data_IF_322334005568
#
_entry.id   IF_322334005568
#
_cell.length_a   1.000
_cell.length_b   1.000
_cell.length_c   1.000
_cell.angle_alpha   90.00
_cell.angle_beta   90.00
_cell.angle_gamma   90.00
#
_symmetry.space_group_name_H-M   'P 1'
#
loop_
_entity.id
_entity.type
_entity.pdbx_description
1 polymer ?
#
# COMPACT_ATOMS: atom_id res chain seq x y z
N UNK A 1 35.63 -10.79 7.82
CA UNK A 1 34.91 -9.67 7.11
C UNK A 1 33.42 -9.29 8.10
N UNK A 2 32.81 -8.62 8.45
CA UNK A 2 31.79 -8.82 8.97
C UNK A 2 29.93 -8.23 8.25
N UNK A 3 29.77 -9.36 7.74
CA UNK A 3 28.48 -8.60 6.58
C UNK A 3 27.23 -9.17 7.84
N UNK A 4 26.32 -8.13 7.46
CA UNK A 4 25.09 -8.21 8.03
C UNK A 4 23.72 -8.11 7.04
N UNK A 5 23.20 -9.69 7.54
CA UNK A 5 21.70 -9.37 6.42
C UNK A 5 20.54 -9.52 7.07
N UNK A 6 19.58 -8.38 6.86
CA UNK A 6 18.43 -8.45 7.53
C UNK A 6 17.08 -9.03 6.23
N UNK A 7 16.70 -9.91 6.49
CA UNK A 7 15.63 -10.63 5.74
C UNK A 7 14.42 -9.78 5.56
N UNK A 8 13.72 -10.16 4.31
CA UNK A 8 12.54 -9.75 4.04
C UNK A 8 11.14 -10.07 5.15
N UNK A 9 10.49 -8.92 5.33
CA UNK A 9 9.66 -9.20 6.47
C UNK A 9 9.90 -9.15 7.97
N UNK A 10 11.12 -9.17 7.74
CA UNK A 10 11.72 -8.62 9.94
C UNK A 10 12.13 -7.10 9.76
N UNK A 11 11.57 -6.86 10.81
CA UNK A 11 11.87 -5.70 11.34
C UNK A 11 13.00 -5.94 12.60
N UNK A 12 14.79 -5.26 12.66
CA UNK A 12 15.54 -5.34 13.48
C UNK A 12 15.74 -4.02 14.04
N UNK A 13 16.14 -4.27 15.32
CA UNK A 13 16.16 -2.69 16.02
C UNK A 13 17.49 -2.78 16.49
N UNK A 14 18.53 -1.97 16.29
CA UNK A 14 19.66 -1.85 17.04
C UNK A 14 19.64 -0.19 17.56
N UNK A 15 21.08 -0.18 18.45
CA UNK A 15 20.94 0.56 19.32
C UNK A 15 22.11 1.45 18.20
N UNK A 16 23.00 1.10 17.55
CA UNK A 16 24.28 1.44 16.62
C UNK A 16 24.42 0.50 16.57
N UNK A 17 24.98 0.18 15.05
CA UNK A 17 25.24 -0.56 13.97
C UNK A 17 27.25 -0.36 12.68
N UNK A 18 27.55 -0.88 13.55
CA UNK A 18 29.14 -0.88 12.63
C UNK A 18 29.94 -2.22 12.02
N UNK A 19 29.50 -1.73 10.42
CA UNK A 19 29.90 -2.98 10.18
C UNK A 19 30.92 -2.87 8.55
N UNK A 20 31.16 -3.77 7.76
CA UNK A 20 31.62 -3.36 6.67
C UNK A 20 30.62 -3.54 5.46
N UNK A 21 29.85 -4.75 5.20
CA UNK A 21 29.10 -4.85 4.65
C UNK A 21 27.43 -4.95 5.00
N UNK A 22 26.51 -4.33 4.66
CA UNK A 22 25.22 -4.13 5.36
C UNK A 22 23.92 -4.74 4.21
N UNK A 23 23.34 -5.32 4.66
CA UNK A 23 22.30 -5.93 2.96
C UNK A 23 21.30 -6.05 3.98
N UNK A 24 20.05 -4.75 3.53
CA UNK A 24 18.74 -4.92 4.32
C UNK A 24 17.63 -5.10 3.40
N UNK A 25 17.10 -6.06 3.42
CA UNK A 25 16.28 -6.30 2.39
C UNK A 25 14.80 -6.16 3.14
N UNK A 26 14.98 -6.14 4.26
CA UNK A 26 13.49 -5.95 5.74
C UNK A 26 13.14 -4.32 5.84
N UNK A 27 13.51 -4.67 7.24
CA UNK A 27 13.09 -2.96 8.31
C UNK A 27 14.53 -2.90 8.95
N UNK A 28 15.29 -1.81 8.63
CA UNK A 28 16.19 -1.55 9.64
C UNK A 28 15.85 -0.98 10.39
N UNK A 29 15.92 -0.46 11.43
CA UNK A 29 15.58 1.00 12.71
C UNK A 29 16.91 0.83 13.67
N UNK A 30 17.25 2.13 13.45
CA UNK A 30 18.80 2.48 14.32
C UNK A 30 18.48 3.25 15.01
N UNK A 31 18.68 3.89 16.38
CA UNK A 31 18.36 4.41 17.76
C UNK A 31 19.68 5.83 17.12
N UNK A 32 20.91 5.11 17.26
CA UNK A 32 21.80 6.64 17.04
C UNK A 32 22.49 6.47 15.45
N UNK A 33 23.01 5.75 15.03
CA UNK A 33 23.45 5.28 13.82
C UNK A 33 23.81 4.18 13.33
N UNK A 34 23.96 4.25 11.41
CA UNK A 34 24.59 2.95 11.00
C UNK A 34 26.03 3.66 10.04
N UNK A 35 27.30 2.53 10.49
CA UNK A 35 28.43 2.71 9.58
C UNK A 35 28.37 1.73 9.07
N UNK A 36 28.52 1.80 7.78
CA UNK A 36 29.30 0.85 7.04
C UNK A 36 29.99 0.98 5.82
N UNK A 37 30.67 0.18 5.00
CA UNK A 37 31.48 0.63 4.01
C UNK A 37 30.15 0.52 2.98
N UNK A 38 29.28 -0.10 2.68
CA UNK A 38 28.70 -0.32 1.61
C UNK A 38 27.48 -1.00 2.26
N UNK A 39 25.92 -0.09 1.55
CA UNK A 39 24.55 -0.46 2.02
C UNK A 39 24.20 -0.81 1.17
N UNK A 40 23.00 -1.91 1.00
CA UNK A 40 22.82 -2.19 -0.45
C UNK A 40 21.14 -3.01 0.26
N UNK A 41 20.29 -3.01 -0.80
CA UNK A 41 18.95 -3.56 -0.64
C UNK A 41 17.70 -3.05 -1.05
N UNK A 42 16.89 -3.99 -1.56
CA UNK A 42 15.28 -3.47 -1.23
C UNK A 42 14.30 -3.03 0.05
N UNK A 43 15.17 -3.11 0.78
CA UNK A 43 14.32 -2.50 2.42
C UNK A 43 14.51 -1.00 2.71
N UNK A 44 13.53 -1.09 3.86
CA UNK A 44 13.43 0.68 4.75
C UNK A 44 14.73 0.65 5.27
N UNK A 45 15.24 1.75 5.67
CA UNK A 45 16.34 2.32 6.90
C UNK A 45 15.91 3.41 7.70
N UNK A 46 15.51 2.89 8.51
CA UNK A 46 15.64 4.29 9.79
C UNK A 46 15.91 4.50 10.25
N UNK A 47 17.33 5.45 10.58
CA UNK A 47 18.07 5.79 11.71
C UNK A 47 18.51 7.17 11.71
N UNK A 48 19.18 7.70 12.95
CA UNK A 48 19.98 8.33 12.84
C UNK A 48 20.37 9.21 12.59
N UNK A 49 21.71 8.69 12.14
CA UNK A 49 22.73 9.18 11.41
C UNK A 49 23.41 7.95 10.39
N UNK A 50 23.30 7.84 9.10
CA UNK A 50 23.95 6.82 8.27
C UNK A 50 25.27 7.42 7.41
N UNK A 51 26.32 6.39 7.47
CA UNK A 51 27.90 6.49 7.09
C UNK A 51 28.48 5.57 6.13
N UNK A 52 28.42 5.40 5.02
CA UNK A 52 28.84 4.59 3.82
C UNK A 52 29.41 5.42 2.73
N UNK A 53 30.46 4.59 2.33
CA UNK A 53 30.77 4.80 0.84
C UNK A 53 30.01 4.87 -0.45
N UNK A 54 29.07 4.08 -0.37
CA UNK A 54 28.05 3.48 -1.03
C UNK A 54 26.74 3.15 -0.48
N UNK A 55 25.37 3.50 -1.00
CA UNK A 55 24.47 3.34 -0.18
C UNK A 55 23.35 2.78 -1.66
N UNK A 56 22.70 2.21 -1.45
CA UNK A 56 21.79 1.66 -2.92
C UNK A 56 20.68 1.09 -1.93
N UNK A 57 19.81 1.98 -1.93
CA UNK A 57 18.53 1.11 -0.99
C UNK A 57 17.38 2.05 -1.56
N UNK A 58 15.86 1.03 -1.74
CA UNK A 58 14.63 1.67 -1.91
C UNK A 58 14.41 3.04 -0.83
N UNK A 59 14.60 2.66 0.28
CA UNK A 59 13.70 3.51 1.12
C UNK A 59 14.99 3.89 1.93
N UNK A 60 15.17 5.45 2.00
CA UNK A 60 16.38 5.89 3.34
C UNK A 60 15.36 7.20 4.09
N UNK A 61 15.03 6.67 5.21
CA UNK A 61 14.49 8.05 6.34
C UNK A 61 15.64 8.41 7.29
N UNK A 62 16.15 9.05 7.05
CA UNK A 62 17.73 9.25 8.03
C UNK A 62 17.98 10.71 8.62
N UNK A 63 17.85 10.87 9.93
CA UNK A 63 18.40 11.84 10.36
C UNK A 63 19.54 12.99 9.38
N UNK A 64 20.71 12.40 9.48
CA UNK A 64 21.33 13.13 8.58
C UNK A 64 22.20 11.70 7.71
N UNK A 65 22.46 11.68 6.41
CA UNK A 65 23.26 11.13 5.65
C UNK A 65 24.43 11.40 4.76
N UNK A 66 26.05 10.42 4.87
CA UNK A 66 27.19 10.97 4.88
C UNK A 66 27.44 9.88 4.07
N UNK A 67 27.73 10.22 2.77
CA UNK A 67 28.64 9.05 1.43
C UNK A 67 29.24 9.19 0.68
N UNK A 68 29.93 8.92 -0.64
CA UNK A 68 30.14 9.39 -1.81
C UNK A 68 29.65 8.81 -2.46
N UNK A 69 28.76 7.76 -2.76
CA UNK A 69 27.42 7.70 -3.89
C UNK A 69 26.08 7.05 -2.85
N UNK A 70 25.20 7.38 -3.46
CA UNK A 70 23.64 7.44 -3.43
C UNK A 70 22.52 7.19 -4.33
N UNK A 71 22.54 5.83 -4.12
CA UNK A 71 21.58 4.96 -5.03
C UNK A 71 20.29 4.72 -4.15
N UNK A 72 19.35 5.89 -4.59
CA UNK A 72 18.06 5.55 -4.11
C UNK A 72 16.49 5.93 -4.67
N UNK A 73 15.63 5.13 -4.47
CA UNK A 73 14.15 5.17 -4.93
C UNK A 73 13.27 6.32 -4.36
N UNK A 74 13.17 6.33 -2.79
CA UNK A 74 12.95 7.48 -1.91
C UNK A 74 14.36 7.42 -0.71
N UNK A 75 14.26 8.96 -0.24
CA UNK A 75 15.15 9.56 0.50
C UNK A 75 14.50 10.70 1.01
N UNK A 76 14.53 10.61 2.46
CA UNK A 76 13.85 11.75 3.47
C UNK A 76 14.97 11.74 4.35
N UNK A 77 15.35 13.05 4.29
CA UNK A 77 16.62 13.17 5.43
C UNK A 77 16.74 14.97 5.31
N UNK A 78 16.97 15.21 5.94
CA UNK A 78 17.28 17.04 6.76
C UNK A 78 18.20 17.36 5.56
N UNK A 79 19.76 16.42 6.51
CA UNK A 79 20.75 16.67 5.53
C UNK A 79 21.43 15.66 4.79
N UNK A 80 21.58 15.75 3.56
CA UNK A 80 22.80 14.98 2.67
C UNK A 80 23.55 15.53 2.16
N UNK A 81 24.68 14.61 2.47
CA UNK A 81 26.10 15.02 2.21
C UNK A 81 26.44 13.95 0.98
N UNK A 82 26.45 14.09 -0.05
CA UNK A 82 27.14 12.86 -1.19
C UNK A 82 28.36 13.12 -1.99
N UNK A 83 29.67 13.05 -1.59
CA UNK A 83 30.75 13.56 -2.32
C UNK A 83 30.87 13.25 -3.68
N UNK A 84 30.35 12.27 -4.78
CA UNK A 84 30.61 11.97 -5.59
C UNK A 84 29.30 12.24 -6.32
N UNK A 85 28.01 11.60 -6.09
CA UNK A 85 26.94 11.90 -6.58
C UNK A 85 25.54 11.46 -5.52
N UNK A 86 24.84 11.91 -5.96
CA UNK A 86 23.23 11.69 -5.24
C UNK A 86 22.33 11.50 -6.56
N UNK A 87 21.38 9.99 -6.38
CA UNK A 87 20.41 9.65 -7.65
C UNK A 87 19.05 9.53 -6.58
N UNK A 88 18.32 9.65 -6.80
CA UNK A 88 16.96 9.55 -6.53
C UNK A 88 15.94 9.50 -7.45
N UNK A 89 15.47 7.95 -7.69
CA UNK A 89 14.69 7.88 -8.69
C UNK A 89 13.06 7.98 -8.65
N UNK A 90 12.48 8.53 -7.16
CA UNK A 90 11.41 8.72 -6.95
C UNK A 90 11.34 10.07 -6.43
N UNK A 91 11.36 9.93 -5.12
CA UNK A 91 11.73 11.18 -4.55
C UNK A 91 12.78 11.58 -4.08
N UNK A 92 12.87 13.13 -3.75
CA UNK A 92 14.07 13.54 -1.98
C UNK A 92 13.76 14.37 -1.50
N UNK A 93 13.01 14.39 -0.15
CA UNK A 93 12.84 15.64 0.72
C UNK A 93 14.36 15.62 1.74
N UNK A 94 15.01 16.73 1.64
CA UNK A 94 16.20 17.74 2.30
C UNK A 94 15.99 19.31 2.40
N UNK A 95 16.30 19.42 3.52
CA UNK A 95 16.23 21.14 3.98
C UNK A 95 18.09 21.20 3.11
N UNK A 96 19.28 20.54 3.70
CA UNK A 96 20.18 20.64 3.08
C UNK A 96 20.58 19.77 1.90
N UNK A 97 21.67 20.13 0.59
CA UNK A 97 21.66 18.62 0.31
C UNK A 97 23.13 19.11 -0.25
N UNK A 98 24.16 18.80 -0.28
CA UNK A 98 25.72 18.98 -0.82
C UNK A 98 26.33 17.79 -1.30
N UNK A 99 26.45 17.84 -3.06
CA UNK A 99 26.59 16.54 -3.55
C UNK A 99 27.46 17.27 -4.77
N UNK A 100 28.46 16.27 -5.76
CA UNK A 100 29.12 16.65 -7.09
C UNK A 100 27.59 16.86 -8.13
N UNK A 101 27.44 15.76 -7.87
CA UNK A 101 25.91 14.95 -9.03
C UNK A 101 25.07 14.77 -8.39
N UNK A 102 23.88 15.70 -8.66
CA UNK A 102 22.35 15.61 -8.25
C UNK A 102 21.62 15.11 -9.65
N UNK A 103 20.79 14.22 -9.47
CA UNK A 103 20.25 13.34 -10.44
C UNK A 103 18.71 12.88 -9.27
N UNK A 104 17.71 13.65 -9.97
CA UNK A 104 16.42 13.54 -8.80
C UNK A 104 15.10 13.45 -9.92
N UNK A 105 14.09 12.40 -9.82
CA UNK A 105 12.83 12.88 -10.07
C UNK A 105 12.14 13.87 -9.60
N UNK A 106 11.74 13.99 -8.68
CA UNK A 106 11.05 14.98 -7.52
C UNK A 106 11.72 15.20 -6.25
N UNK A 107 11.95 16.32 -6.42
CA UNK A 107 12.96 17.27 -4.94
C UNK A 107 12.20 18.03 -4.38
N UNK A 108 11.66 17.95 -3.53
CA UNK A 108 11.41 19.36 -2.00
C UNK A 108 12.71 19.35 -1.23
N UNK A 109 13.34 20.67 -1.55
CA UNK A 109 14.73 20.90 -1.13
C UNK A 109 15.46 22.35 -0.90
N UNK A 110 15.30 23.08 -0.14
CA UNK A 110 15.55 24.47 0.73
C UNK A 110 16.43 25.30 0.27
N UNK A 111 18.24 24.32 0.40
CA UNK A 111 19.26 24.80 0.25
C UNK A 111 19.95 23.07 -0.58
N UNK A 112 20.44 23.64 -2.37
CA UNK A 112 21.31 22.68 -2.74
C UNK A 112 22.48 23.61 -3.12
N UNK A 113 23.65 22.60 -2.77
CA UNK A 113 24.90 23.30 -3.63
C UNK A 113 25.50 21.65 -4.23
N UNK A 114 25.20 21.90 -5.29
CA UNK A 114 25.81 21.27 -6.28
C UNK A 114 26.39 21.31 -7.50
N UNK A 115 27.59 20.55 -7.93
CA UNK A 115 28.08 21.39 -9.36
C UNK A 115 27.37 21.05 -10.39
N UNK A 116 26.42 20.30 -10.73
CA UNK A 116 25.61 19.55 -11.69
C UNK A 116 24.50 19.19 -11.29
N UNK A 117 23.05 19.66 -11.34
CA UNK A 117 21.64 18.81 -11.18
C UNK A 117 20.96 18.62 -12.34
N UNK A 118 20.42 16.99 -12.31
CA UNK A 118 19.80 16.49 -13.55
C UNK A 118 18.78 16.14 -12.67
N UNK A 119 17.17 17.04 -13.34
CA UNK A 119 15.94 16.63 -13.59
C UNK A 119 15.76 15.55 -14.17
N UNK A 120 15.27 14.35 -13.58
CA UNK A 120 14.16 13.23 -14.55
C UNK A 120 12.91 13.70 -14.98
N UNK A 121 13.04 14.36 -16.16
CA UNK A 121 11.69 14.07 -16.57
C UNK A 121 11.19 12.25 -16.47
N UNK A 122 9.52 12.95 -15.58
CA UNK A 122 8.81 11.81 -15.55
C UNK A 122 8.09 10.68 -16.34
N UNK A 123 8.98 9.79 -16.46
CA UNK A 123 8.69 8.65 -17.99
C UNK A 123 6.95 8.20 -18.14
N UNK A 124 6.51 9.27 -18.95
CA UNK A 124 5.08 9.44 -19.44
C UNK A 124 4.86 7.70 -19.75
N UNK A 125 4.65 6.78 -19.22
CA UNK A 125 4.42 5.02 -19.83
C UNK A 125 3.10 5.31 -20.47
N UNK A 126 2.95 5.38 -21.81
CA UNK A 126 1.69 5.67 -22.57
C UNK A 126 0.60 4.57 -22.50
N UNK A 127 0.18 4.73 -21.70
CA UNK A 127 -1.27 3.42 -21.47
C UNK A 127 -2.01 3.31 -22.53
N UNK A 128 -2.04 4.80 -23.19
CA UNK A 128 -2.91 4.54 -25.13
C UNK A 128 -1.81 3.95 -25.89
N UNK A 129 -0.71 3.73 -25.85
CA UNK A 129 -0.15 3.23 -26.81
C UNK A 129 -0.14 1.50 -26.38
N UNK A 130 -0.03 1.12 -25.03
CA UNK A 130 -0.54 0.02 -24.87
C UNK A 130 -1.83 -0.46 -25.08
N UNK A 131 -3.15 0.33 -24.87
CA UNK A 131 -4.27 -0.11 -25.43
C UNK A 131 -4.15 0.11 -26.77
N UNK A 132 -3.87 0.96 -27.79
CA UNK A 132 -3.95 1.09 -29.21
C UNK A 132 -3.50 -0.22 -29.46
N UNK A 133 -2.00 -0.99 -28.88
CA UNK A 133 -1.55 -2.15 -29.48
C UNK A 133 -2.10 -3.34 -29.09
N UNK A 134 -3.15 -3.55 -27.96
CA UNK A 134 -4.08 -4.76 -27.18
C UNK A 134 -5.30 -4.19 -28.29
N UNK A 135 -6.11 -3.30 -28.43
CA UNK A 135 -7.12 -2.75 -29.26
C UNK A 135 -6.45 -3.37 -31.03
N UNK A 136 -5.49 -2.77 -31.62
CA UNK A 136 -5.19 -3.51 -33.20
C UNK A 136 -4.84 -4.80 -33.01
N UNK A 137 -4.45 -5.43 -31.95
CA UNK A 137 -3.98 -6.70 -31.79
C UNK A 137 -5.39 -8.15 -31.70
N UNK A 138 -6.34 -7.11 -31.07
CA UNK A 138 -8.04 -7.61 -31.09
C UNK A 138 -8.61 -7.25 -32.34
N UNK A 139 -8.27 -6.48 -32.90
CA UNK A 139 -8.81 -6.14 -34.88
C UNK A 139 -8.41 -7.22 -35.54
N UNK A 140 -7.30 -7.04 -35.19
CA UNK A 140 -6.22 -8.53 -36.03
C UNK A 140 -6.75 -9.63 -36.34
N UNK A 141 -6.70 -9.73 -34.86
CA UNK A 141 -7.48 -11.15 -34.30
C UNK A 141 -8.95 -11.72 -35.00
N UNK A 142 -9.55 -10.67 -34.75
CA UNK A 142 -11.38 -10.68 -35.51
C UNK A 142 -11.28 -10.98 -36.52
N UNK A 143 -10.42 -10.02 -37.57
CA UNK A 143 -10.37 -9.80 -38.66
C UNK A 143 -9.74 -11.37 -39.41
N UNK A 144 -9.06 -12.02 -38.90
CA UNK A 144 -8.42 -13.36 -39.06
C UNK A 144 -9.04 -14.21 -39.38
N UNK A 145 -9.98 -14.50 -37.42
CA UNK A 145 -10.79 -15.57 -37.37
C UNK A 145 -12.49 -15.41 -38.10
N UNK A 146 -12.27 -14.56 -38.78
CA UNK A 146 -13.82 -14.44 -39.83
C UNK A 146 -13.69 -15.91 -40.50
N UNK A 147 -12.36 -16.24 -41.22
CA UNK A 147 -12.36 -17.65 -41.99
C UNK A 147 -12.64 -19.02 -40.92
N UNK A 148 -12.21 -19.00 -39.71
CA UNK A 148 -12.83 -20.30 -39.26
C UNK A 148 -14.12 -20.37 -39.23
N UNK A 149 -14.97 -21.35 -39.55
CA UNK A 149 -16.49 -21.98 -38.68
C UNK A 149 -16.33 -22.65 -37.61
N UNK A 150 -16.06 -21.34 -36.52
CA UNK A 150 -16.11 -21.96 -35.05
C UNK A 150 -17.87 -22.36 -34.74
N UNK A 151 -17.91 -23.75 -35.03
CA UNK A 151 -19.05 -24.03 -34.21
C UNK A 151 -18.59 -24.51 -32.70
N UNK A 152 -19.68 -23.68 -32.14
CA UNK A 152 -19.40 -23.53 -30.51
C UNK A 152 -19.44 -25.29 -29.86
N UNK A 153 -18.26 -25.95 -29.78
CA UNK A 153 -17.62 -27.36 -28.62
C UNK A 153 -18.67 -26.77 -27.21
N UNK A 154 -19.91 -27.17 -27.57
CA UNK A 154 -20.19 -27.26 -26.20
C UNK A 154 -20.11 -28.06 -25.40
N UNK A 155 -19.47 -28.19 -24.38
CA UNK A 155 -18.61 -29.41 -23.59
C UNK A 155 -19.93 -29.20 -22.45
N UNK A 156 -20.19 -30.61 -23.10
CA UNK A 156 -21.71 -31.43 -22.42
C UNK A 156 -20.62 -31.07 -20.60
N UNK A 157 -21.92 -31.04 -20.03
CA UNK A 157 -21.60 -31.03 -18.57
C UNK A 157 -22.00 -31.89 -18.02
N UNK A 158 -20.75 -32.76 -18.05
CA UNK A 158 -21.35 -33.93 -16.98
C UNK A 158 -21.57 -33.99 -15.27
N UNK A 159 -22.89 -34.01 -14.88
CA UNK A 159 -22.78 -33.70 -13.14
C UNK A 159 -21.85 -34.76 -12.51
N UNK A 160 -20.71 -34.56 -11.63
CA UNK A 160 -20.03 -35.92 -10.78
C UNK A 160 -21.23 -36.86 -10.22
N UNK A 161 -21.14 -38.16 -11.11
CA UNK A 161 -22.15 -38.80 -10.41
C UNK A 161 -21.82 -39.92 -9.08
N UNK A 162 -22.48 -39.61 -8.22
CA UNK A 162 -22.94 -40.03 -6.93
C UNK A 162 -22.52 -41.39 -7.06
N UNK A 163 -21.01 -42.10 -6.24
CA UNK A 163 -21.06 -42.98 -6.52
C UNK A 163 -21.80 -43.85 -5.41
N UNK A 164 -21.54 -45.19 -5.31
CA UNK A 164 -22.90 -45.85 -4.74
C UNK A 164 -22.31 -46.53 -3.62
N UNK A 165 -23.27 -46.56 -2.58
CA UNK A 165 -22.81 -47.04 -1.29
C UNK A 165 -22.71 -48.69 -1.52
N UNK A 166 -22.00 -49.17 -1.65
CA UNK A 166 -22.01 -50.53 -0.95
C UNK A 166 -21.76 -51.12 0.07
N UNK A 167 -23.17 -51.54 1.07
CA UNK A 167 -23.37 -51.48 2.20
C UNK A 167 -22.29 -53.04 2.57
N UNK A 168 -22.07 -53.44 3.80
CA UNK A 168 -21.97 -54.58 4.58
C UNK A 168 -21.64 -54.19 6.03
N UNK A 169 -22.55 -55.48 6.67
CA UNK A 169 -22.96 -55.22 7.98
C UNK A 169 -22.40 -55.30 9.39
N UNK A 170 -22.41 -54.05 10.04
CA UNK A 170 -22.55 -54.55 11.17
C UNK A 170 -23.18 -53.64 12.40
N UNK A 171 -23.62 -53.16 13.06
CA UNK A 171 -24.53 -54.85 13.89
C UNK A 171 -25.25 -54.37 15.39
N UNK A 172 -25.62 -52.75 15.80
CA UNK A 172 -26.11 -52.33 16.70
C UNK A 172 -27.16 -51.37 17.12
N UNK A 173 -28.70 -51.67 16.96
CA UNK A 173 -29.61 -50.55 17.69
C UNK A 173 -29.89 -50.82 19.07
N UNK A 174 -30.91 -50.26 20.32
CA UNK A 174 -31.27 -49.36 19.80
C UNK A 174 -31.21 -47.91 20.40
N UNK A 175 -31.36 -46.61 19.72
CA UNK A 175 -33.10 -45.89 19.81
C UNK A 175 -33.49 -45.20 21.17
N UNK A 176 -34.32 -44.23 20.73
CA UNK A 176 -35.57 -43.49 21.82
C UNK A 176 -34.36 -41.94 22.07
N UNK A 177 -34.99 -40.63 21.82
CA UNK A 177 -35.29 -39.65 22.66
C UNK A 177 -36.37 -39.59 24.23
N UNK A 178 -35.87 -38.79 24.73
CA UNK A 178 -36.68 -37.98 25.60
C UNK A 178 -35.56 -37.01 26.05
N UNK A 179 -36.48 -35.61 26.80
CA UNK A 179 -36.28 -34.79 27.10
C UNK A 179 -36.04 -34.60 29.06
N UNK A 180 -36.21 -33.45 29.59
CA UNK A 180 -36.12 -32.78 30.65
C UNK A 180 -34.73 -32.71 31.58
N UNK A 181 -34.77 -31.61 32.07
CA UNK A 181 -33.62 -30.49 33.07
C UNK A 181 -33.92 -31.15 34.39
N UNK A 182 -32.21 -31.02 34.59
CA UNK A 182 -31.99 -29.79 36.12
C UNK A 182 -31.16 -28.99 36.61
N UNK A 183 -31.46 -27.80 36.47
CA UNK A 183 -30.34 -27.23 37.27
C UNK A 183 -31.14 -26.87 38.51
N UNK A 184 -31.02 -26.04 39.57
CA UNK A 184 -30.01 -24.93 39.69
C UNK A 184 -28.91 -24.61 40.46
N UNK A 185 -28.04 -23.73 41.32
CA UNK A 185 -28.59 -22.77 41.89
C UNK A 185 -27.53 -21.37 41.71
N UNK A 186 -27.46 -20.37 41.58
CA UNK A 186 -27.23 -19.19 42.08
C UNK A 186 -25.89 -18.38 42.57
N UNK A 187 -25.69 -17.51 42.34
CA UNK A 187 -26.16 -15.82 42.02
C UNK A 187 -25.00 -14.76 41.62
N UNK A 188 -24.75 -13.36 41.30
CA UNK A 188 -25.21 -12.59 40.66
C UNK A 188 -24.85 -11.81 40.19
N UNK A 189 -25.23 -10.78 39.08
CA UNK A 189 -26.69 -9.89 38.46
C UNK A 189 -26.27 -8.63 39.49
N UNK A 190 -26.87 -7.19 39.55
CA UNK A 190 -27.48 -6.90 38.11
C UNK A 190 -26.41 -5.86 36.92
N UNK A 191 -26.44 -5.52 36.18
CA UNK A 191 -28.28 -5.56 34.97
C UNK A 191 -28.67 -4.24 34.93
N UNK A 192 -28.69 -3.24 33.73
CA UNK A 192 -29.72 -2.80 32.96
C UNK A 192 -29.22 -2.28 31.15
N UNK A 193 -29.98 -2.39 30.42
CA UNK A 193 -31.37 -3.16 30.35
C UNK A 193 -31.75 -3.05 28.65
N UNK A 194 -32.22 -4.31 28.20
CA UNK A 194 -33.38 -4.35 27.04
C UNK A 194 -33.13 -2.98 25.75
N UNK A 195 -32.77 -3.76 24.41
CA UNK A 195 -34.30 -3.99 23.76
C UNK A 195 -34.18 -5.02 22.54
N UNK A 196 -34.72 -5.96 22.15
CA UNK A 196 -34.66 -6.67 21.02
C UNK A 196 -34.34 -5.95 19.67
N UNK A 197 -33.52 -6.63 18.82
CA UNK A 197 -33.02 -6.61 17.46
C UNK A 197 -34.08 -6.30 16.63
N UNK A 198 -34.22 -5.21 15.81
CA UNK A 198 -35.16 -5.21 14.35
C UNK A 198 -33.90 -5.68 13.27
N UNK A 199 -34.67 -6.63 12.37
CA UNK A 199 -34.29 -6.70 10.97
C UNK A 199 -34.46 -5.19 10.50
N UNK A 200 -33.09 -4.44 10.35
CA UNK A 200 -33.08 -2.96 9.96
C UNK A 200 -32.87 -2.87 8.49
N UNK A 201 -33.95 -2.37 7.82
CA UNK A 201 -34.59 -2.41 6.25
C UNK A 201 -32.28 -1.31 5.77
N UNK A 202 -32.19 -2.06 4.73
CA UNK A 202 -30.76 -1.98 4.81
C UNK A 202 -30.54 -0.60 4.44
N UNK A 203 -30.19 0.26 4.79
CA UNK A 203 -29.99 1.78 5.08
C UNK A 203 -29.33 2.41 3.60
N UNK A 204 -29.95 2.62 2.75
CA UNK A 204 -29.51 3.09 1.41
C UNK A 204 -28.19 4.26 1.22
N UNK A 205 -28.63 5.23 2.35
CA UNK A 205 -27.97 5.83 2.10
C UNK A 205 -26.49 5.88 3.05
N UNK A 206 -26.75 5.32 4.04
CA UNK A 206 -25.32 4.61 4.48
C UNK A 206 -24.63 4.09 4.06
N UNK A 207 -25.41 3.02 3.21
CA UNK A 207 -24.37 1.87 1.82
C UNK A 207 -23.78 2.95 0.66
N UNK A 208 -24.42 3.73 0.32
CA UNK A 208 -24.11 4.51 -0.62
C UNK A 208 -22.84 5.38 0.06
N UNK A 209 -22.93 5.81 1.21
CA UNK A 209 -21.42 6.86 2.18
C UNK A 209 -20.46 5.79 1.98
N UNK A 210 -20.87 4.45 2.46
CA UNK A 210 -19.94 3.44 2.39
C UNK A 210 -18.76 3.23 1.33
N UNK A 211 -19.85 2.96 0.20
CA UNK A 211 -19.48 2.82 -0.83
C UNK A 211 -18.38 3.91 -1.64
N UNK A 212 -18.64 4.55 -1.35
CA UNK A 212 -18.48 6.02 -1.59
C UNK A 212 -16.75 6.57 -1.36
N UNK A 213 -16.86 6.33 0.55
CA UNK A 213 -15.73 5.43 1.16
C UNK A 213 -14.78 5.16 0.90
N UNK A 214 -15.33 3.50 0.37
CA UNK A 214 -14.27 2.93 -0.12
C UNK A 214 -13.55 2.91 -1.09
N UNK A 215 -14.21 3.40 -2.35
CA UNK A 215 -13.50 4.43 -3.55
C UNK A 215 -12.99 5.40 -3.43
N UNK A 216 -13.49 6.20 -2.67
CA UNK A 216 -12.81 7.95 -2.27
C UNK A 216 -11.23 7.38 -1.40
N UNK A 217 -10.96 5.99 -0.91
CA UNK A 217 -10.08 5.81 0.27
C UNK A 217 -9.27 5.54 -0.63
N UNK A 218 -9.32 4.55 -2.09
CA UNK A 218 -8.15 4.03 -2.77
C UNK A 218 -7.35 4.50 -3.61
N UNK A 219 -8.24 6.02 -3.72
CA UNK A 219 -7.79 7.08 -4.32
C UNK A 219 -7.07 7.92 -3.72
N UNK A 220 -6.95 8.27 -2.14
CA UNK A 220 -5.82 8.34 -1.30
C UNK A 220 -7.01 9.78 -0.54
N UNK A 221 -8.45 9.96 -1.03
CA UNK A 221 -9.30 11.25 -0.01
C UNK A 221 -9.73 10.60 0.93
N UNK A 222 -9.91 11.36 1.87
CA UNK A 222 -10.88 11.26 3.15
C UNK A 222 -12.41 12.27 3.03
N UNK A 223 -13.29 11.21 3.44
CA UNK A 223 -14.57 11.94 3.54
C UNK A 223 -14.60 13.16 5.13
N UNK A 224 -15.39 13.82 4.95
CA UNK A 224 -15.62 14.93 6.26
C UNK A 224 -16.88 15.09 5.71
N UNK A 225 -17.22 14.49 7.05
CA UNK A 225 -19.15 14.67 7.65
C UNK A 225 -19.19 16.18 7.94
N UNK A 226 -20.06 16.78 7.59
CA UNK A 226 -19.99 18.22 8.24
C UNK A 226 -21.49 18.65 9.08
N UNK A 227 -21.86 18.92 9.68
CA UNK A 227 -23.16 19.09 10.76
C UNK A 227 -23.82 19.81 10.06
N UNK A 228 -25.30 20.09 10.15
CA UNK A 228 -26.30 21.19 9.39
C UNK A 228 -26.76 20.02 8.29
N UNK A 229 -27.73 20.74 7.65
CA UNK A 229 -28.54 20.23 6.24
C UNK A 229 -27.88 20.16 5.03
N UNK A 230 -28.01 19.60 3.63
CA UNK A 230 -27.36 19.91 3.13
C UNK A 230 -27.66 21.23 1.73
N UNK A 231 -28.59 22.08 2.65
CA UNK A 231 -29.17 23.10 1.66
C UNK A 231 -28.17 24.44 2.60
N UNK A 232 -28.00 23.79 3.64
CA UNK A 232 -26.85 25.03 4.41
C UNK A 232 -25.77 24.99 4.09
N UNK A 233 -25.10 23.92 3.83
CA UNK A 233 -23.84 23.40 3.65
C UNK A 233 -23.34 23.18 2.04
N UNK A 234 -24.43 24.09 1.28
CA UNK A 234 -24.31 24.00 -0.57
C UNK A 234 -23.23 24.99 -0.69
N UNK A 235 -22.51 24.93 -1.84
CA UNK A 235 -21.63 25.96 -2.09
C UNK A 235 -22.54 26.81 -2.98
N UNK A 236 -22.52 28.15 -2.61
CA UNK A 236 -23.01 29.60 -2.95
C UNK A 236 -22.60 29.72 -3.72
N UNK A 237 -23.00 29.67 -5.42
CA UNK A 237 -22.17 30.59 -6.08
C UNK A 237 -22.88 32.08 -6.63
N UNK A 238 -21.41 32.65 -6.15
CA UNK A 238 -21.69 34.20 -7.01
C UNK A 238 -21.73 34.64 -8.11
N UNK A 239 -23.04 34.63 -8.92
CA UNK A 239 -23.02 35.56 -10.28
C UNK A 239 -22.81 36.61 -10.59
N UNK A 240 -22.35 37.47 -9.22
CA UNK A 240 -21.65 39.06 -9.65
C UNK A 240 -20.01 38.60 -9.83
N UNK A 241 -19.36 37.69 -9.75
CA UNK A 241 -17.68 37.35 -9.20
C UNK A 241 -17.29 36.41 -10.38
N UNK A 242 -18.77 35.47 -10.76
CA UNK A 242 -18.68 34.63 -11.23
C UNK A 242 -17.48 33.24 -10.38
N UNK A 243 -17.82 33.37 -9.43
CA UNK A 243 -17.06 32.80 -8.43
C UNK A 243 -18.18 31.12 -7.30
N UNK A 244 -17.97 29.93 -7.50
CA UNK A 244 -18.44 29.49 -5.85
C UNK A 244 -18.00 30.21 -4.79
N UNK A 245 -18.63 30.19 -3.54
CA UNK A 245 -18.21 30.90 -2.31
C UNK A 245 -18.13 29.42 -1.93
N UNK A 246 -17.19 28.72 -1.19
CA UNK A 246 -17.21 27.88 -0.09
C UNK A 246 -17.97 28.13 1.19
N UNK A 247 -18.69 27.00 1.38
CA UNK A 247 -19.53 27.44 3.08
C UNK A 247 -18.87 27.54 4.10
N UNK A 248 -19.16 28.51 4.77
CA UNK A 248 -18.24 28.88 5.85
C UNK A 248 -17.87 27.64 7.14
N UNK A 249 -16.58 27.27 7.92
CA UNK A 249 -15.54 26.53 8.27
C UNK A 249 -15.93 26.03 9.65
#
# INVERSE_FOLDING_TARGET
MKTVYIPKGHTVCYESLETEHLVVEGCLKTTYGVKAKTITGGGVLSTGTTSADVICLDELETGSVFCRRLLARRVQTPELFASDSATVSCFLSAAYVETGKLTVAISETDEVKADEVIHLKPKKRGMLATLLLSALRSFWIGLTARNGLYEPMDADYMPAESVPEAADQSGAVPEVNADTAHTPETDAKPEAGQTPEAEDEPDEELNRVIGLFKLARESGYTLRLIPGTPEENAPVFNFQEQRVIPPAA
#
